data_IF_752237551571
#
_entry.id   IF_752237551571
#
_cell.length_a   1.000
_cell.length_b   1.000
_cell.length_c   1.000
_cell.angle_alpha   90.00
_cell.angle_beta   90.00
_cell.angle_gamma   90.00
#
_symmetry.space_group_name_H-M   'P 1'
#
loop_
_entity.id
_entity.type
_entity.pdbx_description
1 polymer ?
#
# COMPACT_ATOMS: atom_id res chain seq x y z
N UNK A 1 12.20 -22.24 5.67
CA UNK A 1 12.39 -21.11 6.40
C UNK A 1 11.25 -20.52 6.94
N UNK A 2 11.19 -20.03 8.06
CA UNK A 2 10.15 -19.56 8.58
C UNK A 2 9.46 -18.27 7.96
N UNK A 3 8.02 -17.54 7.84
CA UNK A 3 7.82 -16.95 6.75
C UNK A 3 7.72 -15.16 8.05
N UNK A 4 8.33 -14.44 7.14
CA UNK A 4 8.34 -12.95 8.28
C UNK A 4 7.21 -12.48 8.19
N UNK A 5 7.29 -11.78 9.77
CA UNK A 5 5.50 -11.14 9.63
C UNK A 5 5.66 -10.24 8.80
N UNK A 6 4.43 -9.71 8.39
CA UNK A 6 3.50 -8.91 7.33
C UNK A 6 4.43 -7.07 8.09
N UNK A 7 5.30 -6.46 7.61
CA UNK A 7 5.44 -5.43 7.82
C UNK A 7 4.74 -4.26 8.41
N UNK A 8 4.03 -4.36 9.77
CA UNK A 8 3.51 -3.04 10.10
C UNK A 8 3.77 -1.35 9.31
N UNK A 9 3.08 -0.69 9.10
CA UNK A 9 3.14 0.66 8.71
C UNK A 9 4.67 1.38 8.88
N UNK A 10 4.68 1.44 10.06
CA UNK A 10 5.85 2.21 11.01
C UNK A 10 6.95 1.63 10.34
N UNK A 11 7.43 -0.11 10.85
CA UNK A 11 8.51 -0.50 10.14
C UNK A 11 8.66 -0.39 8.61
N UNK A 12 7.58 -0.66 7.79
CA UNK A 12 7.65 -0.38 6.01
C UNK A 12 7.76 1.30 6.08
N UNK A 13 7.43 2.04 6.57
CA UNK A 13 8.03 3.21 6.50
C UNK A 13 9.67 3.07 6.51
N UNK A 14 10.28 2.82 7.97
CA UNK A 14 11.72 2.34 8.39
C UNK A 14 12.47 2.09 6.85
N UNK A 15 11.69 0.74 6.66
CA UNK A 15 12.00 0.26 5.56
C UNK A 15 12.58 0.85 4.15
N UNK A 16 11.31 1.51 3.73
CA UNK A 16 11.97 2.06 2.43
C UNK A 16 12.56 3.64 3.34
N UNK A 17 12.50 3.85 4.29
CA UNK A 17 13.58 5.20 3.83
C UNK A 17 15.00 4.95 4.06
N UNK A 18 15.31 3.75 3.99
CA UNK A 18 16.47 3.33 4.14
C UNK A 18 17.12 3.45 2.46
N UNK A 19 15.85 3.25 1.23
CA UNK A 19 16.65 3.33 -0.02
C UNK A 19 16.47 4.56 -0.09
N UNK A 20 17.39 4.77 -0.98
CA UNK A 20 17.67 6.44 -1.56
C UNK A 20 16.57 6.55 -2.20
N UNK A 21 16.29 6.30 -3.29
CA UNK A 21 15.05 6.33 -4.57
C UNK A 21 13.49 6.45 -3.56
N UNK A 22 13.63 5.82 -2.22
CA UNK A 22 12.16 5.88 -2.24
C UNK A 22 11.81 6.77 -1.24
N UNK A 23 13.22 7.22 -0.50
CA UNK A 23 13.31 8.53 0.89
C UNK A 23 12.39 9.19 0.45
N UNK A 24 12.91 10.12 -0.81
CA UNK A 24 12.00 11.42 -1.24
C UNK A 24 10.73 11.18 -1.76
N UNK A 25 10.20 9.71 -1.72
CA UNK A 25 8.47 9.59 -1.88
C UNK A 25 7.74 9.77 -0.74
N UNK A 26 8.40 9.32 0.04
CA UNK A 26 7.97 9.24 1.55
C UNK A 26 7.08 10.53 2.23
N UNK A 27 6.43 10.10 2.66
CA UNK A 27 5.47 11.19 3.38
C UNK A 27 6.33 11.63 5.18
N UNK A 28 6.57 12.35 5.36
CA UNK A 28 7.20 12.45 7.00
C UNK A 28 6.15 11.78 8.13
N UNK A 29 6.92 10.57 8.43
CA UNK A 29 5.79 9.98 9.51
C UNK A 29 6.70 9.77 10.84
N UNK A 30 6.00 9.56 11.62
CA UNK A 30 6.45 9.45 13.15
C UNK A 30 5.50 8.95 13.76
N UNK A 31 6.09 7.60 14.91
CA UNK A 31 5.47 7.13 16.16
C UNK A 31 4.45 8.25 16.71
N UNK A 32 3.35 7.96 17.11
CA UNK A 32 2.13 8.73 17.11
C UNK A 32 2.37 9.18 18.82
N UNK A 33 2.18 10.23 19.08
CA UNK A 33 2.37 10.98 20.59
C UNK A 33 1.56 12.03 20.38
N UNK A 34 1.14 12.26 21.87
CA UNK A 34 0.84 14.13 21.72
C UNK A 34 1.68 14.69 21.24
N UNK A 35 3.07 14.73 21.57
CA UNK A 35 3.89 16.12 21.38
C UNK A 35 4.58 15.74 19.70
N UNK A 36 4.57 14.71 19.19
CA UNK A 36 5.09 14.42 17.77
C UNK A 36 3.65 14.65 17.69
N UNK A 37 2.11 14.93 17.27
CA UNK A 37 1.48 15.31 16.72
C UNK A 37 1.21 16.68 16.70
N UNK A 38 1.87 17.46 18.03
CA UNK A 38 1.66 19.20 17.80
C UNK A 38 2.87 19.47 16.63
N UNK A 39 4.46 18.93 16.59
CA UNK A 39 5.29 19.53 16.17
C UNK A 39 4.89 18.76 14.74
N UNK A 40 4.24 18.26 14.17
CA UNK A 40 3.54 17.56 13.11
C UNK A 40 2.60 18.86 12.54
N UNK A 41 1.79 18.64 13.54
CA UNK A 41 0.74 19.72 13.29
C UNK A 41 1.55 20.98 12.46
N UNK A 42 2.48 21.94 13.70
CA UNK A 42 2.90 22.99 12.86
C UNK A 42 3.89 22.84 11.88
N UNK A 43 4.65 21.64 11.80
CA UNK A 43 5.37 21.88 10.51
C UNK A 43 4.55 21.50 9.00
N UNK A 44 3.78 20.92 9.25
CA UNK A 44 2.88 20.48 8.06
C UNK A 44 1.54 20.90 7.96
N UNK A 45 0.90 21.64 8.81
CA UNK A 45 -0.99 22.53 9.14
C UNK A 45 -1.92 21.16 8.63
N UNK A 46 -1.38 19.81 8.39
CA UNK A 46 -2.58 19.04 8.67
C UNK A 46 -1.60 17.80 8.66
N UNK A 47 -2.25 16.49 9.51
CA UNK A 47 -1.89 15.07 9.26
C UNK A 47 -3.04 13.72 9.46
N UNK A 48 -2.38 13.09 9.30
CA UNK A 48 -2.97 12.02 9.35
C UNK A 48 -2.53 11.11 10.34
N UNK A 49 -3.31 10.23 11.14
CA UNK A 49 -2.95 9.52 12.55
C UNK A 49 -3.48 8.55 11.71
N UNK A 50 -2.92 6.95 11.53
CA UNK A 50 -3.18 5.87 11.50
C UNK A 50 -2.50 4.81 12.27
N UNK A 51 -3.46 3.40 12.38
CA UNK A 51 -2.70 2.43 13.46
C UNK A 51 -1.90 1.91 12.87
N UNK A 52 -1.07 1.47 13.30
CA UNK A 52 0.64 1.32 12.58
C UNK A 52 0.43 -0.57 12.47
N UNK A 53 -0.28 -0.91 12.27
CA UNK A 53 -1.02 -2.45 12.21
C UNK A 53 -2.83 -2.26 11.84
N UNK A 54 -2.77 -2.78 10.46
CA UNK A 54 -4.30 -3.09 10.60
C UNK A 54 -4.47 -2.58 8.79
N UNK A 55 -5.45 -2.47 7.83
CA UNK A 55 -5.90 -2.57 6.49
C UNK A 55 -7.40 -1.66 6.70
N UNK A 56 -7.57 -1.37 5.25
CA UNK A 56 -8.83 -0.93 4.60
C UNK A 56 -8.86 0.47 5.32
N UNK A 57 -8.19 1.57 5.59
CA UNK A 57 -8.52 3.04 5.96
C UNK A 57 -9.16 3.19 7.20
N UNK A 58 -9.56 2.06 8.22
CA UNK A 58 -10.12 1.84 9.28
C UNK A 58 -9.62 2.29 10.32
N UNK A 59 -10.04 2.87 10.97
CA UNK A 59 -9.39 3.97 12.49
C UNK A 59 -8.43 5.16 12.07
N UNK A 60 -8.21 5.35 10.47
CA UNK A 60 -7.74 6.59 10.37
C UNK A 60 -8.59 7.50 10.50
N UNK A 61 -7.88 8.37 10.80
CA UNK A 61 -8.11 9.61 11.20
C UNK A 61 -6.85 11.05 10.56
N UNK A 62 -8.23 12.38 9.95
CA UNK A 62 -7.56 13.52 10.30
C UNK A 62 -7.46 14.59 10.76
N UNK A 63 -6.35 15.30 11.03
CA UNK A 63 -6.00 16.46 11.97
C UNK A 63 -5.83 17.19 11.29
N UNK A 64 -6.23 18.39 11.55
CA UNK A 64 -5.80 20.06 10.84
C UNK A 64 -6.48 20.80 11.57
N UNK A 65 -5.24 22.39 11.70
CA UNK A 65 -5.72 23.56 12.23
C UNK A 65 -6.84 24.66 11.11
N UNK A 66 -7.74 25.03 11.96
CA UNK A 66 -8.49 25.65 11.10
C UNK A 66 -9.08 27.11 11.77
N UNK A 67 -8.68 28.21 11.55
CA UNK A 67 -8.26 29.61 12.51
C UNK A 67 -7.93 28.96 13.74
N UNK A 68 -8.24 29.32 14.96
CA UNK A 68 -8.18 28.88 16.36
C UNK A 68 -8.28 27.05 16.90
N UNK A 69 -9.10 26.50 16.18
CA UNK A 69 -9.68 25.61 16.25
C UNK A 69 -8.67 24.45 15.61
N UNK A 70 -8.34 23.39 16.09
CA UNK A 70 -8.35 22.04 15.67
C UNK A 70 -9.33 20.87 15.48
N UNK A 71 -9.27 19.97 13.92
CA UNK A 71 -10.33 19.79 13.52
C UNK A 71 -9.56 18.26 13.47
N UNK A 72 -11.04 17.35 13.91
CA UNK A 72 -10.50 15.54 13.59
C UNK A 72 -11.44 15.15 13.08
N UNK A 73 -11.26 15.03 11.92
CA UNK A 73 -12.21 13.66 10.88
C UNK A 73 -11.49 12.29 11.31
N UNK A 74 -12.38 11.18 11.36
CA UNK A 74 -12.70 9.91 11.50
C UNK A 74 -13.43 9.59 10.16
N UNK A 75 -12.54 9.22 9.35
CA UNK A 75 -12.47 8.03 7.98
C UNK A 75 -13.73 8.64 6.84
N UNK A 76 -15.00 8.00 7.18
CA UNK A 76 -16.06 8.80 6.37
C UNK A 76 -17.03 10.00 7.08
N UNK A 77 -16.98 10.29 8.40
CA UNK A 77 -17.51 10.86 9.56
C UNK A 77 -17.01 11.90 9.10
N UNK A 78 -18.38 13.03 9.63
CA UNK A 78 -18.28 14.40 9.68
C UNK A 78 -16.92 15.02 10.74
N UNK A 79 -16.10 15.77 10.43
CA UNK A 79 -15.39 16.61 11.34
C UNK A 79 -15.81 17.21 12.33
N UNK A 80 -15.48 16.66 13.63
CA UNK A 80 -15.57 17.49 15.14
C UNK A 80 -14.56 18.56 15.38
N UNK A 81 -14.76 19.82 16.10
CA UNK A 81 -13.72 20.87 15.86
C UNK A 81 -13.80 21.00 17.80
N UNK A 82 -12.75 21.18 17.81
CA UNK A 82 -12.08 21.28 19.39
C UNK A 82 -11.21 23.10 19.52
N UNK A 83 -11.30 22.95 20.79
CA UNK A 83 -10.90 24.39 21.19
C UNK A 83 -9.15 24.70 20.80
N UNK A 84 -9.12 23.33 21.50
CA UNK A 84 -7.30 23.23 22.37
C UNK A 84 -7.32 21.94 21.92
N UNK A 85 -5.94 21.81 21.09
CA UNK A 85 -5.16 20.51 20.79
C UNK A 85 -5.28 19.13 21.80
N UNK A 86 -5.23 19.99 23.03
CA UNK A 86 -5.05 18.44 24.34
C UNK A 86 -6.42 18.09 24.26
N UNK A 87 -7.98 18.74 24.36
CA UNK A 87 -8.97 18.36 23.83
C UNK A 87 -9.34 17.45 22.20
N UNK A 88 -8.62 17.58 21.03
CA UNK A 88 -8.72 16.67 20.24
C UNK A 88 -8.11 15.42 20.43
N UNK A 89 -6.64 15.87 21.44
CA UNK A 89 -5.58 14.88 21.63
C UNK A 89 -6.56 13.53 22.88
N UNK A 90 -7.28 13.90 23.39
CA UNK A 90 -8.35 13.07 24.36
C UNK A 90 -9.78 12.65 23.53
N UNK A 91 -10.21 13.45 22.66
CA UNK A 91 -11.02 12.36 21.33
C UNK A 91 -10.09 11.53 20.91
N UNK A 92 -9.18 11.99 20.47
CA UNK A 92 -7.98 10.83 19.62
C UNK A 92 -7.97 9.59 20.30
N UNK A 93 -7.17 9.98 21.71
CA UNK A 93 -6.83 8.48 22.80
C UNK A 93 -8.24 7.80 22.79
N UNK A 94 -9.27 8.01 22.78
CA UNK A 94 -11.19 7.43 22.70
C UNK A 94 -11.02 6.55 21.49
N UNK A 95 -11.13 6.95 20.04
CA UNK A 95 -11.09 6.50 18.79
C UNK A 95 -9.45 5.37 19.10
N UNK A 96 -8.77 5.58 19.85
CA UNK A 96 -7.40 4.94 19.82
C UNK A 96 -7.83 3.22 20.27
N UNK A 97 -7.78 3.63 21.40
CA UNK A 97 -8.10 3.21 22.56
C UNK A 97 -6.31 2.40 22.68
N UNK A 98 -6.03 1.16 23.05
CA UNK A 98 -4.79 0.27 23.39
C UNK A 98 -3.90 0.08 22.07
N UNK A 99 -4.36 0.61 20.73
CA UNK A 99 -3.40 0.51 19.72
C UNK A 99 -2.38 1.43 19.13
N UNK A 100 -1.21 0.78 18.80
CA UNK A 100 -0.28 1.76 18.48
C UNK A 100 -0.68 1.91 16.92
N UNK A 101 -0.46 3.79 17.34
CA UNK A 101 -0.45 4.60 16.13
C UNK A 101 0.05 5.59 15.29
N UNK A 102 0.49 5.86 14.65
CA UNK A 102 1.68 6.78 13.59
C UNK A 102 0.66 7.76 13.28
N UNK A 103 1.75 9.16 13.13
CA UNK A 103 0.87 10.21 12.38
C UNK A 103 1.92 10.87 11.55
N UNK A 104 1.51 11.35 10.25
CA UNK A 104 1.82 11.14 9.46
C UNK A 104 1.66 12.35 8.30
N UNK A 105 2.10 12.77 7.83
CA UNK A 105 2.39 14.55 6.97
C UNK A 105 1.45 13.81 6.06
N UNK A 106 -0.13 14.84 5.93
CA UNK A 106 -1.02 14.80 5.02
C UNK A 106 -0.58 15.52 3.59
N UNK A 107 -0.81 14.74 2.84
CA UNK A 107 -0.46 14.81 1.30
C UNK A 107 -1.69 15.94 0.49
N UNK A 108 -1.26 16.93 -0.27
CA UNK A 108 -2.00 17.69 -0.47
C UNK A 108 -2.31 17.26 -1.91
N UNK A 109 -3.45 16.04 -1.99
CA UNK A 109 -3.91 15.22 -3.07
C UNK A 109 -4.59 16.07 -4.22
N UNK A 110 -3.75 15.42 -5.68
CA UNK A 110 -4.76 15.31 -6.74
C UNK A 110 -6.10 15.19 -6.64
N UNK A 111 -6.89 16.23 -7.17
CA UNK A 111 -8.14 15.68 -7.16
C UNK A 111 -8.96 15.24 -8.22
N UNK A 112 -10.21 14.60 -8.55
CA UNK A 112 -10.97 14.47 -9.51
C UNK A 112 -12.63 14.57 -9.15
N UNK A 113 -12.47 15.92 -9.63
CA UNK A 113 -14.03 16.56 -9.54
C UNK A 113 -14.35 16.92 -7.88
N UNK A 114 -13.19 17.23 -7.57
CA UNK A 114 -12.92 17.97 -5.72
C UNK A 114 -13.09 16.53 -5.38
N UNK A 115 -12.82 15.40 -5.37
CA UNK A 115 -12.65 14.41 -4.52
C UNK A 115 -11.07 13.93 -4.34
N UNK A 116 -10.54 13.88 -3.31
CA UNK A 116 -9.14 13.36 -3.67
C UNK A 116 -8.75 12.11 -4.25
N UNK A 117 -7.92 11.34 -4.95
CA UNK A 117 -7.77 10.15 -5.10
C UNK A 117 -5.88 9.70 -5.09
N UNK A 118 -5.62 8.55 -5.28
CA UNK A 118 -4.55 7.67 -5.14
C UNK A 118 -4.22 6.90 -6.11
N UNK A 119 -3.53 5.84 -6.88
CA UNK A 119 -3.11 5.16 -7.96
C UNK A 119 -2.84 3.86 -7.10
N UNK A 120 -3.32 3.23 -7.16
CA UNK A 120 -2.87 1.36 -7.22
C UNK A 120 -2.29 0.99 -8.32
N UNK A 121 -1.04 0.71 -8.19
CA UNK A 121 0.14 0.04 -8.89
C UNK A 121 0.51 -1.36 -8.74
N UNK A 122 0.08 -2.32 -9.63
CA UNK A 122 0.30 -3.73 -9.13
C UNK A 122 1.11 -4.22 -9.85
N UNK A 123 2.16 -5.32 -9.07
CA UNK A 123 3.59 -5.47 -9.84
C UNK A 123 3.47 -7.36 -9.01
N UNK A 124 3.35 -7.97 -10.10
CA UNK A 124 3.63 -9.44 -9.94
C UNK A 124 5.05 -10.33 -10.53
N UNK A 125 5.74 -10.99 -9.73
CA UNK A 125 6.78 -11.76 -10.47
C UNK A 125 6.13 -13.17 -11.30
N UNK A 126 7.06 -12.79 -12.39
CA UNK A 126 6.61 -13.83 -13.51
C UNK A 126 6.74 -15.26 -13.30
N UNK A 127 7.52 -15.62 -12.19
CA UNK A 127 7.53 -17.10 -11.42
C UNK A 127 8.34 -17.09 -10.20
N UNK A 128 8.61 -18.01 -9.17
CA UNK A 128 9.29 -18.12 -8.00
C UNK A 128 10.87 -17.66 -8.17
N UNK A 129 11.13 -16.62 -7.67
CA UNK A 129 12.49 -16.21 -8.06
C UNK A 129 12.98 -15.62 -9.51
N UNK A 130 11.71 -14.87 -10.27
CA UNK A 130 11.53 -14.46 -11.30
C UNK A 130 11.41 -12.67 -11.30
N UNK A 131 12.09 -12.43 -12.33
CA UNK A 131 12.14 -10.71 -12.53
C UNK A 131 10.09 -10.62 -12.09
N UNK A 132 9.73 -8.91 -11.30
CA UNK A 132 8.80 -8.40 -11.19
C UNK A 132 8.16 -7.83 -12.72
N UNK A 133 6.71 -7.83 -12.80
CA UNK A 133 6.18 -7.63 -13.96
C UNK A 133 5.36 -6.52 -13.35
N UNK A 134 5.29 -5.18 -14.18
CA UNK A 134 4.01 -4.25 -14.23
C UNK A 134 2.76 -4.85 -14.76
N UNK A 135 1.59 -5.02 -13.87
CA UNK A 135 0.77 -5.70 -14.45
C UNK A 135 -0.73 -4.80 -14.24
N UNK A 136 -0.84 -3.91 -13.63
CA UNK A 136 -1.94 -3.10 -14.41
C UNK A 136 -1.59 -1.72 -13.24
N UNK A 137 -2.31 -0.22 -13.09
CA UNK A 137 -2.99 0.59 -12.69
C UNK A 137 -4.03 0.75 -12.62
N UNK A 138 -4.71 1.55 -11.40
CA UNK A 138 -6.02 2.27 -11.11
C UNK A 138 -6.23 3.06 -10.73
N UNK A 139 -6.48 4.22 -10.52
CA UNK A 139 -7.13 5.38 -9.99
C UNK A 139 -8.47 5.39 -9.04
N UNK A 140 -8.07 4.66 -7.28
CA UNK A 140 -9.23 5.18 -6.45
C UNK A 140 -9.37 6.74 -6.15
N UNK A 141 -10.73 7.68 -6.12
CA UNK A 141 -11.09 7.88 -6.14
C UNK A 141 -12.16 8.15 -5.02
N UNK A 142 -12.21 8.56 -3.92
CA UNK A 142 -12.32 8.97 -3.15
C UNK A 142 -14.12 9.17 -3.23
N UNK A 143 -14.85 8.58 -2.26
CA UNK A 143 -16.17 9.47 -2.22
C UNK A 143 -16.48 10.12 -1.50
N UNK A 144 -17.57 10.83 -1.47
CA UNK A 144 -17.62 12.54 -0.93
C UNK A 144 -17.51 12.20 0.41
N UNK A 145 -16.86 13.52 0.70
CA UNK A 145 -16.41 14.04 2.29
C UNK A 145 -15.59 13.08 2.91
N UNK A 146 -14.94 11.90 2.20
CA UNK A 146 -14.26 10.68 2.69
C UNK A 146 -12.53 11.45 3.02
N UNK A 147 -11.78 11.38 3.88
CA UNK A 147 -10.34 11.88 3.98
C UNK A 147 -9.92 10.51 3.70
N UNK A 148 -10.42 9.12 3.16
CA UNK A 148 -9.54 8.34 2.38
C UNK A 148 -10.19 7.76 1.45
N UNK A 149 -9.19 6.88 0.22
CA UNK A 149 -9.39 6.83 -1.10
C UNK A 149 -9.71 5.48 -0.99
N UNK A 150 -9.74 4.46 0.08
CA UNK A 150 -10.51 3.15 0.41
C UNK A 150 -11.85 2.97 -0.30
N UNK A 151 -11.99 2.54 -1.54
CA UNK A 151 -12.90 2.35 -2.64
C UNK A 151 -14.40 1.78 -1.52
N UNK A 152 -14.06 1.03 -0.63
CA UNK A 152 -15.15 0.54 -0.23
C UNK A 152 -15.42 1.06 1.20
N UNK A 153 -14.28 1.40 1.88
CA UNK A 153 -15.13 2.30 3.04
C UNK A 153 -15.09 3.31 2.33
N UNK A 154 -15.01 4.52 2.14
CA UNK A 154 -15.17 5.74 1.47
C UNK A 154 -16.67 5.95 0.54
N UNK A 155 -16.75 4.44 -0.23
CA UNK A 155 -17.82 4.36 -1.59
C UNK A 155 -17.65 5.17 -2.41
N UNK A 156 -16.12 4.55 -2.61
CA UNK A 156 -16.22 6.05 -3.70
C UNK A 156 -16.13 5.39 -5.28
N UNK A 157 -15.01 5.45 -6.32
CA UNK A 157 -14.54 5.09 -7.57
C UNK A 157 -13.98 4.52 -7.95
N UNK A 158 -13.57 3.42 -8.62
CA UNK A 158 -12.45 3.23 -9.98
C UNK A 158 -12.56 3.58 -10.84
N UNK A 159 -10.99 4.07 -11.52
CA UNK A 159 -11.28 4.47 -12.90
C UNK A 159 -9.74 4.28 -13.14
N UNK A 160 -9.57 4.48 -14.52
CA UNK A 160 -8.43 4.37 -15.28
C UNK A 160 -7.47 5.56 -14.80
N UNK A 161 -6.03 5.59 -14.73
CA UNK A 161 -5.13 6.16 -14.27
C UNK A 161 -5.41 7.41 -15.50
N UNK A 162 -5.26 6.97 -16.83
CA UNK A 162 -5.97 8.20 -17.51
C UNK A 162 -6.83 8.94 -17.66
N UNK A 163 -8.20 8.22 -17.52
CA UNK A 163 -9.43 8.98 -17.28
C UNK A 163 -9.29 9.84 -16.25
N UNK A 164 -8.75 9.57 -14.92
CA UNK A 164 -8.27 10.62 -13.59
C UNK A 164 -7.65 11.58 -13.89
N UNK A 165 -6.26 11.58 -14.25
CA UNK A 165 -5.66 12.50 -14.73
C UNK A 165 -5.73 13.77 -15.54
N UNK A 166 -6.36 13.04 -17.14
CA UNK A 166 -7.52 13.85 -17.58
C UNK A 166 -8.43 14.68 -17.06
N UNK A 167 -9.61 13.87 -16.40
CA UNK A 167 -10.67 14.70 -15.11
C UNK A 167 -9.57 15.56 -14.20
N UNK A 168 -8.60 15.54 -13.76
CA UNK A 168 -7.56 16.56 -13.28
C UNK A 168 -7.23 17.66 -14.05
N UNK A 169 -7.62 17.71 -15.35
CA UNK A 169 -7.17 18.83 -15.68
C UNK A 169 -5.35 18.02 -16.80
N UNK A 170 -4.70 17.47 -16.97
CA UNK A 170 -3.35 16.90 -17.16
C UNK A 170 -3.77 17.18 -18.87
N UNK A 171 -2.64 17.20 -19.30
CA UNK A 171 -2.48 16.91 -20.93
C UNK A 171 -2.01 15.28 -21.20
N UNK A 172 -2.31 14.79 -22.48
CA UNK A 172 -2.29 13.23 -22.41
C UNK A 172 -0.58 12.76 -22.06
N UNK A 173 0.43 13.89 -22.90
CA UNK A 173 2.19 13.54 -22.72
C UNK A 173 2.38 13.41 -21.13
N UNK A 174 1.91 14.77 -20.05
CA UNK A 174 1.99 14.49 -19.03
C UNK A 174 1.45 13.05 -18.16
N UNK A 175 -0.08 12.88 -18.73
CA UNK A 175 -0.34 11.86 -18.43
C UNK A 175 0.71 10.27 -18.62
N UNK A 176 1.35 9.79 -19.78
CA UNK A 176 1.74 8.85 -20.29
C UNK A 176 3.10 8.95 -19.45
N UNK A 177 3.83 10.26 -19.06
CA UNK A 177 5.11 10.78 -18.67
C UNK A 177 4.66 10.36 -17.12
N UNK A 178 3.71 10.56 -16.66
CA UNK A 178 3.08 10.59 -14.81
C UNK A 178 3.07 8.83 -14.77
N UNK A 179 2.45 8.19 -16.16
CA UNK A 179 2.23 6.51 -15.81
C UNK A 179 3.88 6.14 -15.68
N UNK A 180 4.60 6.24 -16.71
CA UNK A 180 5.81 5.94 -16.76
C UNK A 180 6.68 6.13 -15.50
N UNK A 181 6.57 7.19 -15.01
CA UNK A 181 7.01 7.27 -13.73
C UNK A 181 6.54 6.55 -12.87
N UNK A 182 5.24 6.17 -12.58
CA UNK A 182 4.61 5.45 -11.87
C UNK A 182 5.37 3.86 -11.21
N UNK A 183 5.61 3.49 -13.21
CA UNK A 183 5.74 1.94 -13.38
C UNK A 183 7.15 2.08 -13.12
N UNK A 184 8.02 2.93 -13.67
CA UNK A 184 9.62 3.00 -13.19
C UNK A 184 9.40 2.91 -11.71
N UNK A 185 9.50 3.49 -10.73
CA UNK A 185 9.32 3.80 -9.20
C UNK A 185 8.56 2.82 -8.64
N UNK A 186 7.35 2.07 -9.07
CA UNK A 186 7.39 0.31 -8.66
C UNK A 186 8.21 -0.72 -9.29
N UNK A 187 9.24 -0.35 -10.04
CA UNK A 187 10.14 -1.08 -9.94
C UNK A 187 11.28 -1.23 -9.33
N UNK A 188 11.32 -0.22 -9.17
CA UNK A 188 12.73 0.30 -8.12
C UNK A 188 12.32 -0.24 -6.44
N UNK A 189 11.02 0.41 -6.35
CA UNK A 189 10.52 -0.28 -5.02
C UNK A 189 9.96 -2.02 -4.98
N UNK A 190 9.70 -2.73 -5.75
CA UNK A 190 9.79 -4.14 -6.02
C UNK A 190 11.12 -4.50 -5.96
N UNK A 191 11.91 -4.57 -6.84
CA UNK A 191 13.38 -4.84 -6.30
C UNK A 191 14.40 -4.16 -5.03
N UNK A 192 13.84 -3.59 -4.25
CA UNK A 192 13.88 -3.00 -3.11
C UNK A 192 13.11 -3.69 -1.83
N UNK A 193 11.90 -4.23 -2.07
CA UNK A 193 11.43 -4.97 -1.26
C UNK A 193 11.86 -6.43 -0.78
N UNK A 194 12.38 -7.19 -2.57
CA UNK A 194 13.16 -8.42 -2.54
C UNK A 194 14.39 -8.63 -1.36
N UNK A 195 14.74 -7.72 -0.97
CA UNK A 195 16.03 -7.74 0.57
C UNK A 195 14.91 -7.70 2.06
N UNK A 196 13.60 -8.01 1.82
CA UNK A 196 12.56 -7.94 2.91
C UNK A 196 12.18 -9.38 2.65
N UNK A 197 11.58 -9.51 1.94
CA UNK A 197 11.42 -11.38 1.70
C UNK A 197 10.90 -11.77 0.28
N UNK A 198 10.90 -12.61 -0.25
CA UNK A 198 10.13 -12.83 -1.88
C UNK A 198 8.76 -12.74 -1.75
N UNK A 199 8.27 -12.03 -2.08
CA UNK A 199 6.21 -12.11 -2.38
C UNK A 199 6.39 -12.65 -3.94
N UNK A 200 4.94 -12.75 -4.14
CA UNK A 200 4.97 -12.64 -5.18
C UNK A 200 4.10 -11.65 -5.81
N UNK A 201 3.44 -11.04 -5.46
CA UNK A 201 2.57 -10.02 -6.07
C UNK A 201 3.20 -8.91 -4.64
N UNK A 202 2.75 -7.62 -5.43
CA UNK A 202 3.24 -6.00 -4.63
C UNK A 202 2.14 -5.41 -5.38
N UNK A 203 1.41 -4.49 -4.48
CA UNK A 203 0.46 -3.23 -4.29
C UNK A 203 0.88 -1.81 -3.56
N UNK A 204 1.72 -1.17 -4.82
CA UNK A 204 1.83 0.22 -4.12
C UNK A 204 0.60 1.27 -4.23
N UNK A 205 0.36 1.69 -3.36
CA UNK A 205 -0.56 2.99 -2.83
C UNK A 205 -0.02 3.74 -3.32
N UNK A 206 0.36 5.05 -4.09
CA UNK A 206 0.78 5.67 -4.89
C UNK A 206 0.09 7.15 -4.41
N UNK A 207 0.13 8.37 -4.10
CA UNK A 207 0.11 9.46 -3.65
C UNK A 207 0.51 11.01 -5.21
N UNK A 208 -0.63 11.16 -6.08
CA UNK A 208 0.10 12.42 -6.48
C UNK A 208 -0.44 13.40 -6.10
N UNK A 209 0.54 14.56 -5.96
CA UNK A 209 -0.05 15.97 -4.81
C UNK A 209 -0.19 16.85 -6.08
N UNK A 210 -1.03 17.94 -5.62
CA UNK A 210 -1.37 18.88 -6.64
C UNK A 210 -0.38 19.73 -7.06
N UNK A 211 1.40 19.27 -7.14
CA UNK A 211 2.28 20.24 -7.46
C UNK A 211 2.59 19.05 -8.50
N UNK A 212 2.35 17.57 -8.77
CA UNK A 212 2.20 16.46 -9.58
C UNK A 212 3.75 15.74 -8.94
N UNK A 213 3.86 15.98 -7.54
CA UNK A 213 5.01 15.21 -6.31
C UNK A 213 4.63 13.89 -6.30
N UNK A 214 5.45 12.43 -6.60
CA UNK A 214 4.62 11.50 -6.01
C UNK A 214 4.94 11.16 -4.85
N UNK A 215 4.27 10.24 -4.35
CA UNK A 215 4.34 9.58 -2.45
C UNK A 215 3.40 8.56 -2.68
N UNK A 216 4.52 7.17 -1.87
CA UNK A 216 4.06 6.30 -1.45
C UNK A 216 3.85 6.13 -0.65
N UNK A 217 2.25 5.86 -0.28
CA UNK A 217 1.62 5.75 1.04
C UNK A 217 1.68 4.52 1.78
N UNK A 218 1.22 3.29 0.97
CA UNK A 218 1.25 2.08 1.32
C UNK A 218 1.70 1.22 0.31
N UNK A 219 2.70 -0.11 0.83
CA UNK A 219 2.31 -1.12 0.07
C UNK A 219 1.69 -1.81 0.99
N UNK A 220 1.21 -3.11 -0.33
CA UNK A 220 0.45 -4.31 0.33
C UNK A 220 1.07 -5.72 -0.59
N UNK A 221 1.10 -6.35 0.51
CA UNK A 221 1.88 -7.56 0.07
C UNK A 221 0.34 -8.63 -0.30
N UNK A 222 0.37 -8.80 -1.38
CA UNK A 222 -0.54 -10.16 -1.78
C UNK A 222 -2.38 -9.43 -2.18
N UNK A 223 -2.32 -8.00 -2.48
CA UNK A 223 -3.09 -7.30 -2.80
C UNK A 223 -4.20 -8.00 -3.00
N UNK A 224 -5.94 -7.87 -2.87
CA UNK A 224 -7.20 -7.44 -3.67
C UNK A 224 -6.70 -7.15 -5.34
N UNK A 225 -7.24 -8.16 -6.29
CA UNK A 225 -7.52 -8.33 -7.48
C UNK A 225 -8.77 -7.32 -7.65
N UNK A 226 -9.72 -7.21 -6.75
CA UNK A 226 -11.08 -6.84 -7.41
C UNK A 226 -10.54 -5.17 -7.50
N UNK A 227 -10.58 -4.43 -7.21
CA UNK A 227 -10.30 -2.97 -7.77
C UNK A 227 -9.82 -3.32 -9.59
N UNK A 228 -8.86 -3.59 -9.97
CA UNK A 228 -8.98 -4.11 -11.39
C UNK A 228 -10.53 -4.78 -12.22
N UNK A 229 -11.36 -5.28 -11.35
CA UNK A 229 -12.70 -5.77 -11.94
C UNK A 229 -13.47 -4.22 -11.79
N UNK A 230 -13.77 -3.31 -11.18
CA UNK A 230 -14.31 -2.93 -10.88
C UNK A 230 -14.36 -1.54 -12.05
N UNK A 231 -13.19 -1.94 -12.69
CA UNK A 231 -13.37 -0.42 -14.09
C UNK A 231 -13.65 -1.01 -15.39
N UNK A 232 -14.28 -0.09 -16.13
CA UNK A 232 -14.67 -0.86 -17.19
C UNK A 232 -13.30 -0.71 -18.40
N UNK A 233 -11.81 0.40 -17.99
CA UNK A 233 -11.10 -0.17 -18.93
C UNK A 233 -9.97 -0.82 -18.10
N UNK A 234 -10.51 -1.19 -16.57
CA UNK A 234 -9.21 -2.05 -15.66
C UNK A 234 -9.35 -3.62 -16.33
N UNK A 235 -10.59 -3.68 -16.98
CA UNK A 235 -11.00 -5.50 -17.50
C UNK A 235 -9.50 -5.87 -18.46
N UNK A 236 -9.20 -5.43 -18.97
CA UNK A 236 -7.32 -5.94 -19.31
C UNK A 236 -6.66 -6.28 -18.41
N UNK A 237 -6.50 -5.14 -17.89
CA UNK A 237 -5.58 -5.50 -16.46
C UNK A 237 -6.13 -6.55 -15.80
N UNK A 238 -7.20 -6.55 -14.98
CA UNK A 238 -7.74 -7.65 -14.57
C UNK A 238 -7.08 -9.00 -14.96
N UNK A 239 -7.42 -8.95 -16.37
CA UNK A 239 -7.51 -10.48 -17.21
C UNK A 239 -5.81 -10.65 -17.13
N UNK A 240 -4.94 -9.68 -17.28
CA UNK A 240 -3.22 -9.88 -17.12
C UNK A 240 -2.82 -10.13 -15.94
N UNK A 241 -3.57 -9.64 -14.69
CA UNK A 241 -3.29 -10.12 -13.20
C UNK A 241 -3.44 -11.29 -13.09
N UNK A 242 -4.75 -12.12 -13.45
CA UNK A 242 -5.51 -13.48 -13.12
C UNK A 242 -4.37 -14.33 -13.75
N UNK A 243 -4.11 -13.63 -15.30
CA UNK A 243 -3.16 -14.72 -16.53
C UNK A 243 -1.67 -15.05 -15.63
N UNK A 244 -1.05 -13.95 -15.45
CA UNK A 244 -0.06 -13.98 -14.25
C UNK A 244 0.05 -14.74 -13.14
N UNK A 245 -1.04 -14.37 -12.62
CA UNK A 245 -1.00 -15.16 -11.35
C UNK A 245 -1.23 -17.04 -11.33
N UNK A 246 -1.88 -16.99 -12.47
CA UNK A 246 -2.03 -18.98 -12.71
C UNK A 246 -0.74 -18.93 -13.71
N UNK A 247 -0.26 -18.26 -14.22
CA UNK A 247 1.08 -18.85 -14.31
C UNK A 247 2.33 -19.03 -13.49
N UNK A 248 2.10 -18.18 -12.92
CA UNK A 248 3.04 -18.15 -11.35
C UNK A 248 2.45 -19.72 -10.68
N UNK A 249 1.42 -19.96 -10.27
CA UNK A 249 1.18 -20.95 -9.54
C UNK A 249 1.21 -22.11 -10.38
N UNK A 250 1.47 -22.42 -11.62
CA UNK A 250 1.88 -23.33 -12.57
C UNK A 250 3.60 -23.49 -12.09
N UNK A 251 4.30 -22.68 -12.65
CA UNK A 251 5.70 -23.08 -12.54
C UNK A 251 5.78 -23.15 -10.69
N UNK A 252 5.63 -22.28 -10.00
CA UNK A 252 5.46 -23.51 -8.14
C UNK A 252 5.43 -24.26 -8.40
N UNK A 253 4.44 -25.13 -8.89
CA UNK A 253 4.08 -26.65 -8.90
C UNK A 253 5.13 -27.24 -9.43
N UNK A 254 5.28 -26.63 -10.22
CA UNK A 254 6.06 -27.56 -11.38
C UNK A 254 7.92 -27.81 -10.65
N UNK A 255 7.94 -26.63 -10.16
CA UNK A 255 9.21 -26.23 -9.32
C UNK A 255 9.57 -27.11 -7.97
N UNK A 256 8.18 -27.23 -7.46
CA UNK A 256 8.11 -27.99 -6.15
C UNK A 256 8.02 -29.25 -6.65
N UNK A 257 7.65 -29.82 -7.79
CA UNK A 257 7.82 -31.52 -8.17
C UNK A 257 8.80 -31.73 -8.30
N UNK A 258 9.92 -31.22 -9.16
CA UNK A 258 11.32 -31.12 -9.13
C UNK A 258 12.20 -31.38 -8.26
N UNK A 259 12.15 -30.06 -7.24
CA UNK A 259 12.50 -30.45 -6.19
C UNK A 259 12.43 -31.47 -5.10
N UNK A 260 11.48 -32.22 -5.34
CA UNK A 260 10.85 -33.38 -4.63
C UNK A 260 11.49 -34.61 -5.54
N UNK A 261 11.90 -34.37 -6.60
CA UNK A 261 11.88 -35.58 -7.26
C UNK A 261 13.65 -35.43 -7.80
N UNK A 262 14.44 -34.59 -7.17
CA UNK A 262 15.86 -34.38 -7.36
C UNK A 262 16.39 -35.53 -6.57
N UNK A 263 17.90 -36.65 -7.26
CA UNK A 263 17.96 -37.69 -6.65
C UNK A 263 19.06 -37.35 -4.97
N UNK A 264 18.98 -35.80 -4.53
CA UNK A 264 18.94 -35.80 -3.26
C UNK A 264 18.01 -35.75 -2.55
N UNK A 265 17.05 -35.38 -2.72
CA UNK A 265 15.22 -35.62 -1.73
C UNK A 265 14.88 -37.16 -1.88
N UNK A 266 15.51 -37.89 -2.97
CA UNK A 266 15.29 -39.54 -2.85
C UNK A 266 16.29 -40.02 -1.98
N UNK A 267 16.93 -39.72 -1.79
CA UNK A 267 17.75 -40.29 -1.18
C UNK A 267 17.91 -39.93 0.14
N UNK A 268 17.45 -38.83 0.84
CA UNK A 268 16.87 -38.75 2.10
C UNK A 268 15.12 -39.16 2.58
N UNK A 269 14.76 -39.56 1.19
CA UNK A 269 13.82 -40.24 1.75
C UNK A 269 13.82 -41.93 1.76
N UNK A 270 14.64 -42.21 0.96
CA UNK A 270 15.25 -43.65 1.24
C UNK A 270 15.98 -43.88 2.28
N UNK A 271 16.96 -42.82 2.82
CA UNK A 271 17.64 -43.00 4.11
C UNK A 271 16.70 -43.00 5.48
N UNK A 272 15.88 -42.40 5.44
CA UNK A 272 14.81 -42.48 6.31
C UNK A 272 13.50 -44.03 6.05
N UNK A 273 13.38 -44.48 5.04
CA UNK A 273 12.87 -45.28 5.03
C UNK A 273 13.98 -46.74 5.66
N UNK A 274 15.32 -46.83 5.26
CA UNK A 274 16.41 -48.06 5.42
C UNK A 274 16.34 -47.86 6.39
N UNK A 275 15.81 -46.38 7.32
CA UNK A 275 16.31 -46.65 9.22
C UNK A 275 14.80 -47.02 9.91
N UNK A 276 13.89 -46.86 8.85
CA UNK A 276 12.38 -47.48 9.48
C UNK A 276 12.42 -48.93 9.68
N UNK A 277 13.37 -49.47 8.78
CA UNK A 277 13.47 -51.02 8.52
C UNK A 277 14.40 -51.95 9.73
N UNK A 278 15.58 -51.16 10.04
CA UNK A 278 16.69 -51.43 10.82
C UNK A 278 16.22 -51.84 12.60
N UNK A 279 15.04 -50.73 12.10
CA UNK A 279 14.73 -50.73 14.28
C UNK A 279 13.81 -51.64 14.11
N UNK A 280 13.21 -52.90 13.55
CA UNK A 280 12.59 -53.55 14.12
C UNK A 280 12.66 -55.18 14.28
N UNK A 281 14.18 -55.42 14.38
CA UNK A 281 15.04 -56.47 14.83
C UNK A 281 15.50 -56.82 16.35
#
# INVERSE_FOLDING_TARGET
MARKPELGKWLLYRFFARHMSARKHLPTTRKYNEKALAAMLQAYGAVYIKPAAGSRGRGVMKVWKRQSRVIVQHTVHKPIAFNTLGEACTYIKRLQGDQVYIVQQAIHLLHVEGRPMDVRVMMQRERPGGKWLYSGMVAKVAGPHSIVTNVALSRGAVMSVDRALRQAGWTTERTEHMKSRLIELAHEWAKHFDTYQPYRELGFDIAIDTRGRIWLLEENTGPSHRLFAKSIDGRADYRRIQNRWRRYERARRSSSLHARNTPTARRAVERVAVKAHQGLA
#
